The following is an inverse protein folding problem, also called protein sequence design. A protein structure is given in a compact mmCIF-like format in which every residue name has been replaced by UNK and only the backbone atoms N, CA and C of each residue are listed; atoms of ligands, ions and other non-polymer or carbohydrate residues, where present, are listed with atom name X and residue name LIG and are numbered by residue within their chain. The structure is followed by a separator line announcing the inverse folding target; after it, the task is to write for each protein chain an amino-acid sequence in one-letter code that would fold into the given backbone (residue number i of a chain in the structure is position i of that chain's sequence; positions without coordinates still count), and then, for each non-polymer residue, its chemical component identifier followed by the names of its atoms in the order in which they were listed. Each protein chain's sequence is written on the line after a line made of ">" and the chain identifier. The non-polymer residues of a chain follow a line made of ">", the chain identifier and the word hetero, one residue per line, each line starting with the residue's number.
data_IF_505926229415
#
_entry.id   IF_505926229415
#
_cell.length_a   1.000
_cell.length_b   1.000
_cell.length_c   1.000
_cell.angle_alpha   90.00
_cell.angle_beta   90.00
_cell.angle_gamma   90.00
#
_symmetry.space_group_name_H-M   'P 1'
#
loop_
_entity.id
_entity.type
_entity.pdbx_description
1 polymer ?
#
# COMPACT_ATOMS: atom_id res chain seq x y z
N UNK A 1 16.59 -3.58 11.70
CA UNK A 1 16.77 -4.13 10.48
C UNK A 1 16.01 -2.80 9.77
N UNK A 2 16.18 -1.97 8.94
CA UNK A 2 15.72 -1.33 8.11
C UNK A 2 14.16 -1.51 7.50
N UNK A 3 13.18 -0.99 7.53
CA UNK A 3 12.19 -1.37 6.83
C UNK A 3 11.11 -0.14 6.61
N UNK A 4 10.76 -0.19 5.28
CA UNK A 4 9.94 1.22 4.61
C UNK A 4 8.63 1.05 4.76
N UNK A 5 7.87 1.62 4.56
CA UNK A 5 5.97 1.63 3.81
C UNK A 5 6.28 1.15 2.32
N UNK A 6 5.53 -0.03 2.11
CA UNK A 6 4.94 -0.12 0.53
C UNK A 6 4.01 0.33 -0.34
N UNK A 7 4.71 1.75 -0.17
CA UNK A 7 3.96 3.03 -0.74
C UNK A 7 3.92 2.57 -2.61
N UNK A 8 2.94 3.49 -3.11
CA UNK A 8 3.43 3.28 -4.40
C UNK A 8 4.24 4.52 -4.88
N UNK A 9 5.07 4.61 -5.55
CA UNK A 9 5.72 6.11 -5.51
C UNK A 9 4.81 6.82 -6.80
N UNK A 10 5.66 7.93 -6.70
CA UNK A 10 5.00 9.08 -7.41
C UNK A 10 5.00 8.88 -8.93
N UNK A 11 5.53 8.33 -9.95
CA UNK A 11 5.31 7.60 -11.00
C UNK A 11 3.89 6.86 -10.97
N UNK A 12 3.25 5.92 -10.38
CA UNK A 12 2.44 5.44 -10.48
C UNK A 12 0.87 6.59 -10.31
N UNK A 13 1.30 7.62 -10.01
CA UNK A 13 0.19 8.51 -10.19
C UNK A 13 0.07 9.57 -11.46
N UNK A 14 1.20 9.31 -12.02
CA UNK A 14 1.92 10.12 -13.59
C UNK A 14 2.54 11.71 -12.85
N UNK A 15 2.72 12.30 -14.24
CA UNK A 15 3.35 13.71 -14.06
C UNK A 15 2.64 14.16 -13.18
N UNK A 16 3.25 15.47 -11.99
CA UNK A 16 2.23 16.01 -11.57
C UNK A 16 1.14 15.69 -10.91
N UNK A 17 0.62 14.62 -10.78
CA UNK A 17 0.01 13.24 -10.41
C UNK A 17 -1.20 13.15 -11.20
N UNK A 18 -1.20 13.35 -12.33
CA UNK A 18 -1.93 13.94 -13.50
C UNK A 18 -3.39 12.13 -13.91
N UNK A 19 -2.93 11.25 -13.33
CA UNK A 19 -3.76 9.84 -13.28
C UNK A 19 -4.32 9.84 -12.17
N UNK A 20 -4.18 10.53 -11.00
CA UNK A 20 -5.16 10.51 -9.86
C UNK A 20 -5.68 12.01 -10.09
N UNK A 21 -5.62 13.27 -10.70
CA UNK A 21 -6.48 13.65 -11.13
C UNK A 21 -7.17 13.69 -11.78
N UNK A 22 -6.78 12.82 -12.81
CA UNK A 22 -7.81 11.90 -13.97
C UNK A 22 -9.07 11.34 -13.64
N UNK A 23 -8.39 10.47 -12.51
CA UNK A 23 -9.72 9.68 -11.92
C UNK A 23 -10.47 10.06 -10.74
N UNK A 24 -10.47 11.68 -10.09
CA UNK A 24 -10.96 12.17 -9.83
C UNK A 24 -12.11 13.07 -10.54
N UNK A 25 -11.02 13.34 -11.41
CA UNK A 25 -12.24 13.91 -12.47
C UNK A 25 -13.62 13.11 -13.10
N UNK A 26 -12.69 11.78 -13.14
CA UNK A 26 -14.01 10.95 -13.83
C UNK A 26 -14.73 10.45 -12.40
N UNK A 27 -14.60 10.45 -11.50
CA UNK A 27 -14.99 9.86 -10.38
C UNK A 27 -16.33 11.04 -9.98
N UNK A 28 -16.23 12.15 -10.23
CA UNK A 28 -17.27 13.03 -10.15
C UNK A 28 -18.14 13.62 -11.53
N UNK A 29 -17.19 13.53 -12.64
CA UNK A 29 -18.28 13.55 -13.72
C UNK A 29 -19.46 12.44 -14.18
N UNK A 30 -18.83 11.32 -13.70
CA UNK A 30 -19.74 9.52 -14.18
C UNK A 30 -19.37 9.79 -15.89
N UNK A 31 -18.70 10.58 -16.48
CA UNK A 31 -18.37 10.27 -17.79
C UNK A 31 -18.04 9.17 -18.63
N UNK A 32 -17.94 8.06 -19.36
CA UNK A 32 -17.19 7.06 -19.51
C UNK A 32 -16.06 7.28 -20.67
N UNK A 33 -14.70 6.83 -19.98
CA UNK A 33 -13.94 7.46 -20.46
C UNK A 33 -13.44 5.96 -21.46
N UNK A 34 -13.41 6.23 -22.42
CA UNK A 34 -13.18 5.40 -23.82
C UNK A 34 -11.65 4.75 -24.38
N UNK A 35 -11.03 5.60 -23.88
CA UNK A 35 -9.31 5.59 -23.86
C UNK A 35 -9.39 4.24 -22.66
N UNK A 36 -8.99 2.77 -23.37
CA UNK A 36 -8.65 2.20 -22.18
C UNK A 36 -7.46 2.16 -21.30
N UNK A 37 -5.79 2.90 -22.22
CA UNK A 37 -5.04 2.85 -21.34
C UNK A 37 -5.10 3.88 -19.92
N UNK A 38 -5.77 4.81 -20.29
CA UNK A 38 -6.60 5.90 -19.31
C UNK A 38 -7.39 5.50 -18.45
N UNK A 39 -8.51 4.84 -18.68
CA UNK A 39 -8.91 3.94 -17.75
C UNK A 39 -8.59 3.01 -16.86
N UNK A 40 -7.29 2.30 -17.58
CA UNK A 40 -5.83 1.63 -16.69
C UNK A 40 -5.40 2.27 -15.95
N UNK A 41 -4.59 3.23 -15.84
CA UNK A 41 -4.10 4.62 -15.52
C UNK A 41 -4.64 4.98 -14.22
N UNK A 42 -5.34 5.38 -14.51
CA UNK A 42 -6.83 6.18 -13.89
C UNK A 42 -7.23 5.32 -12.42
N UNK A 43 -8.11 4.37 -13.19
CA UNK A 43 -8.36 3.36 -12.15
C UNK A 43 -7.38 2.95 -10.75
N UNK A 44 -5.95 2.31 -11.70
CA UNK A 44 -4.55 1.82 -11.14
C UNK A 44 -4.10 3.26 -10.33
N UNK A 45 -4.15 4.39 -10.62
CA UNK A 45 -3.91 5.62 -9.55
C UNK A 45 -4.83 5.49 -8.51
N UNK A 46 -5.77 5.64 -8.12
CA UNK A 46 -6.93 5.90 -7.48
C UNK A 46 -6.67 4.99 -6.70
N UNK A 47 -7.37 3.31 -6.65
CA UNK A 47 -6.73 2.15 -6.21
C UNK A 47 -5.32 2.54 -5.30
N UNK A 48 -3.89 2.92 -5.50
CA UNK A 48 -2.81 3.20 -5.35
C UNK A 48 -2.48 4.39 -4.19
N UNK A 49 -3.88 5.57 -4.20
CA UNK A 49 -3.49 6.67 -3.56
C UNK A 49 -4.23 5.93 -1.98
N UNK A 50 -5.65 5.54 -2.33
CA UNK A 50 -6.50 4.73 -1.38
C UNK A 50 -5.18 3.94 -0.43
N UNK A 51 -5.05 2.81 -1.07
CA UNK A 51 -3.99 2.21 0.02
C UNK A 51 -2.62 3.08 0.74
N UNK A 52 -2.07 3.53 -0.21
CA UNK A 52 -1.31 4.55 0.42
C UNK A 52 -1.52 5.31 1.88
N UNK A 53 -3.05 5.97 1.93
CA UNK A 53 -3.91 6.39 2.81
C UNK A 53 -4.24 5.79 3.64
N UNK A 54 -4.32 4.25 3.67
CA UNK A 54 -4.93 3.56 4.38
C UNK A 54 -3.33 2.87 5.65
N UNK A 55 -2.23 3.26 4.77
CA UNK A 55 -1.04 2.45 4.86
C UNK A 55 -0.73 3.62 6.10
N UNK A 56 -0.76 5.15 5.52
CA UNK A 56 -0.38 5.91 6.24
C UNK A 56 -1.20 6.37 8.08
N UNK A 57 -2.50 5.53 7.80
CA UNK A 57 -3.34 5.83 9.05
C UNK A 57 -2.85 5.27 9.86
N UNK A 58 -2.89 3.84 9.64
CA UNK A 58 -1.67 2.83 10.20
C UNK A 58 -0.84 2.84 11.16
N UNK A 59 0.28 3.33 10.21
CA UNK A 59 1.97 4.14 10.73
C UNK A 59 2.27 5.34 11.25
N UNK A 60 0.79 6.44 11.66
CA UNK A 60 0.67 7.08 12.54
C UNK A 60 0.74 6.95 13.87
N UNK A 61 0.07 5.02 13.98
CA UNK A 61 -0.24 4.71 15.38
C UNK A 61 1.14 3.82 15.90
N UNK A 62 1.69 4.16 17.17
CA UNK A 62 2.81 3.68 17.63
C UNK A 62 2.96 2.33 17.72
N UNK A 63 1.72 1.57 17.37
CA UNK A 63 1.88 -0.19 17.38
C UNK A 63 1.49 -0.54 16.21
N UNK A 64 2.02 -0.26 15.22
CA UNK A 64 1.72 -0.05 13.64
C UNK A 64 1.60 -1.84 13.01
N UNK A 65 3.17 -2.09 13.65
CA UNK A 65 3.15 -3.18 13.34
C UNK A 65 3.38 -4.68 14.35
N UNK A 66 1.73 -4.08 15.56
CA UNK A 66 1.56 -5.31 16.11
C UNK A 66 -0.04 -5.71 15.34
N UNK A 67 -0.30 -6.80 15.30
CA UNK A 67 -1.21 -7.70 14.51
C UNK A 67 -2.73 -7.48 15.54
N UNK A 68 -3.64 -7.08 14.81
CA UNK A 68 -4.89 -6.67 15.48
C UNK A 68 -5.67 -8.34 15.21
N UNK A 69 -6.70 -8.04 15.82
CA UNK A 69 -7.92 -9.68 15.28
C UNK A 69 -8.78 -9.15 14.48
N UNK A 70 -8.96 -9.68 13.01
CA UNK A 70 -8.87 -9.22 11.82
C UNK A 70 -8.33 -8.63 11.00
N UNK A 71 -7.16 -8.43 10.94
CA UNK A 71 -6.24 -8.15 10.52
C UNK A 71 -5.48 -9.27 9.39
N UNK A 72 -5.52 -8.99 8.11
CA UNK A 72 -5.28 -9.68 6.94
C UNK A 72 -3.92 -10.03 6.77
N UNK A 73 -3.00 -11.15 7.02
CA UNK A 73 -1.77 -11.12 6.97
C UNK A 73 -1.59 -12.28 5.89
N UNK A 74 -0.33 -12.31 4.95
CA UNK A 74 0.24 -12.61 4.06
C UNK A 74 1.37 -13.56 4.28
N UNK A 75 1.76 -14.37 4.06
CA UNK A 75 2.65 -15.50 3.95
C UNK A 75 3.82 -14.17 3.08
N UNK A 76 5.11 -14.29 3.47
CA UNK A 76 5.92 -13.84 2.67
C UNK A 76 6.55 -14.12 1.31
N UNK A 77 6.47 -13.33 0.47
CA UNK A 77 6.33 -13.96 -1.03
C UNK A 77 5.64 -15.01 -1.82
N UNK A 78 4.52 -14.64 -1.00
CA UNK A 78 3.38 -15.39 -1.47
C UNK A 78 2.25 -14.39 -1.70
N UNK A 79 1.17 -14.88 -2.63
CA UNK A 79 -0.08 -14.01 -2.55
C UNK A 79 -1.13 -14.34 -1.81
N UNK A 80 -1.05 -15.43 -1.51
CA UNK A 80 -2.45 -15.93 -0.42
C UNK A 80 -2.26 -15.34 1.01
N UNK A 81 -3.45 -15.36 1.36
CA UNK A 81 -3.63 -13.98 2.67
C UNK A 81 -4.41 -14.80 3.91
N UNK A 82 -4.76 -14.38 5.16
CA UNK A 82 -5.59 -14.91 5.95
C UNK A 82 -5.95 -13.84 6.83
N UNK A 83 -7.21 -14.54 7.75
CA UNK A 83 -7.74 -13.35 8.51
C UNK A 83 -6.67 -13.61 10.25
N UNK A 84 -6.10 -13.08 10.52
CA UNK A 84 -6.30 -13.17 12.37
C UNK A 84 -6.81 -13.43 13.15
N UNK A 85 -7.16 -14.49 13.84
CA UNK A 85 -8.32 -15.03 15.22
C UNK A 85 -7.58 -14.85 16.28
N UNK A 86 -8.11 -14.35 17.55
CA UNK A 86 -7.83 -14.26 18.66
C UNK A 86 -7.03 -15.33 19.29
N UNK A 87 -7.42 -16.64 18.76
CA UNK A 87 -6.46 -17.47 19.36
C UNK A 87 -4.80 -17.58 18.95
N UNK A 88 -4.82 -17.22 17.55
CA UNK A 88 -3.69 -16.95 17.29
C UNK A 88 -2.45 -16.19 17.30
N UNK A 89 -3.39 -14.99 17.96
CA UNK A 89 -2.54 -13.84 18.21
C UNK A 89 -0.73 -13.74 18.17
N UNK A 90 -0.61 -14.71 19.28
CA UNK A 90 0.87 -14.90 20.09
C UNK A 90 1.63 -15.54 18.69
N UNK A 91 0.99 -16.39 17.98
CA UNK A 91 1.81 -17.25 17.01
C UNK A 91 2.03 -15.93 15.72
N UNK A 92 1.01 -15.60 15.27
CA UNK A 92 1.06 -14.40 13.87
C UNK A 92 1.85 -13.76 14.58
N UNK A 93 2.07 -12.74 15.51
CA UNK A 93 2.60 -11.84 15.81
C UNK A 93 4.05 -12.33 16.07
N UNK A 94 4.24 -13.40 16.52
CA UNK A 94 5.88 -13.87 16.50
C UNK A 94 6.20 -14.28 15.17
N UNK A 95 5.57 -14.57 14.02
CA UNK A 95 6.10 -14.66 12.96
C UNK A 95 6.05 -13.36 11.91
N UNK A 96 5.18 -12.56 12.32
CA UNK A 96 5.26 -11.44 11.79
C UNK A 96 6.77 -10.78 12.16
N UNK A 97 6.84 -10.65 13.15
CA UNK A 97 8.51 -10.18 14.00
C UNK A 97 9.26 -10.88 13.23
N UNK A 98 9.14 -11.87 12.91
CA UNK A 98 10.37 -12.64 11.90
C UNK A 98 10.44 -12.74 10.77
N UNK A 99 8.84 -12.36 9.92
CA UNK A 99 8.87 -12.06 8.68
C UNK A 99 8.62 -12.52 7.80
N UNK A 100 7.96 -13.53 8.37
CA UNK A 100 7.83 -14.44 7.69
C UNK A 100 6.21 -14.89 7.41
N UNK A 101 5.41 -13.62 8.03
CA UNK A 101 4.09 -13.05 7.93
C UNK A 101 4.12 -11.22 7.59
N UNK A 102 3.18 -11.32 6.35
CA UNK A 102 3.42 -9.85 6.49
C UNK A 102 1.85 -8.82 7.09
N UNK A 103 2.02 -8.22 7.93
CA UNK A 103 0.11 -7.22 7.96
C UNK A 103 -0.06 -6.43 6.50
N UNK A 104 -1.04 -6.92 6.17
CA UNK A 104 -1.34 -6.24 4.53
C UNK A 104 -2.60 -4.99 4.94
N UNK A 105 -2.90 -4.40 3.91
CA UNK A 105 -3.82 -3.37 3.59
C UNK A 105 -4.36 -3.71 2.43
N UNK A 106 -5.58 -3.14 2.81
CA UNK A 106 -6.75 -3.02 1.39
C UNK A 106 -5.97 -1.98 0.18
N UNK A 107 -5.67 -3.08 -1.01
CA UNK A 107 -6.20 -2.05 -2.30
C UNK A 107 -7.36 -2.33 -2.70
N UNK A 108 -8.28 -0.89 -1.76
CA UNK A 108 -9.83 -0.73 -2.19
C UNK A 108 -10.42 -1.02 -3.57
N UNK A 109 -11.46 -1.49 -3.52
CA UNK A 109 -12.37 -2.16 -4.84
C UNK A 109 -13.34 -2.51 -3.94
N UNK A 110 -14.55 -3.11 -5.67
CA UNK A 110 -15.59 -3.96 -5.02
C UNK A 110 -15.11 -5.20 -4.16
N UNK A 111 -16.13 -5.93 -3.67
CA UNK A 111 -16.21 -6.88 -3.18
C UNK A 111 -15.94 -7.01 -1.25
N UNK A 112 -15.48 -7.82 -1.26
CA UNK A 112 -14.83 -8.20 0.15
C UNK A 112 -12.84 -7.67 0.56
N UNK A 113 -12.94 -6.53 1.24
CA UNK A 113 -11.12 -6.16 1.60
C UNK A 113 -10.46 -7.51 2.29
N UNK A 114 -11.22 -8.01 2.66
CA UNK A 114 -9.79 -9.18 3.62
C UNK A 114 -9.82 -9.33 4.91
N UNK A 115 -10.22 -8.02 5.58
CA UNK A 115 -10.12 -7.44 7.31
C UNK A 115 -11.79 -7.87 7.64
N UNK A 116 -11.64 -8.19 9.06
CA UNK A 116 -12.78 -7.85 9.73
C UNK A 116 -12.32 -6.77 11.12
N UNK A 117 -13.93 -6.75 11.54
CA UNK A 117 -14.33 -6.32 13.02
C UNK A 117 -13.21 -4.79 12.76
N UNK A 118 -12.72 -4.35 14.13
CA UNK A 118 -12.12 -3.16 13.94
C UNK A 118 -10.58 -2.61 12.91
N UNK A 119 -9.87 -3.46 12.60
CA UNK A 119 -9.32 -4.06 11.54
C UNK A 119 -9.80 -3.35 9.89
N UNK A 120 -11.22 -3.65 9.89
CA UNK A 120 -11.79 -3.52 8.58
C UNK A 120 -12.20 -2.18 8.84
N UNK A 121 -12.76 -1.69 10.02
CA UNK A 121 -13.02 0.01 10.69
C UNK A 121 -12.01 0.52 10.38
N UNK A 122 -11.09 0.68 10.70
CA UNK A 122 -9.97 1.18 10.76
C UNK A 122 -9.49 1.51 8.94
N UNK A 123 -9.96 0.55 8.42
CA UNK A 123 -9.41 0.98 7.11
C UNK A 123 -10.47 1.50 6.38
N UNK A 124 -11.57 1.07 6.46
CA UNK A 124 -12.66 2.20 5.77
C UNK A 124 -12.14 3.23 6.53
N UNK A 125 -12.28 3.98 7.58
CA UNK A 125 -12.15 5.03 8.16
C UNK A 125 -11.20 5.93 7.62
N UNK A 126 -9.65 5.16 7.70
CA UNK A 126 -8.98 5.80 6.87
C UNK A 126 -9.15 6.23 5.22
N UNK A 127 -10.11 6.22 4.64
CA UNK A 127 -10.46 6.39 3.10
C UNK A 127 -11.54 6.96 3.11
N UNK A 128 -12.32 7.62 4.31
CA UNK A 128 -13.46 8.16 4.21
C UNK A 128 -13.52 9.49 3.88
N UNK A 129 -12.74 9.95 3.23
CA UNK A 129 -12.49 11.18 3.42
C UNK A 129 -12.12 11.30 1.53
N UNK A 130 -12.64 9.93 0.76
CA UNK A 130 -12.60 9.63 -0.45
C UNK A 130 -13.52 9.23 -1.34
N UNK A 131 -14.70 9.43 -0.64
CA UNK A 131 -16.10 8.43 -1.19
C UNK A 131 -16.19 8.08 -2.79
N UNK A 132 -15.49 9.11 -3.54
CA UNK A 132 -15.44 9.23 -4.86
C UNK A 132 -14.78 7.95 -5.44
N UNK A 133 -13.45 8.39 -5.13
CA UNK A 133 -12.42 7.27 -5.79
C UNK A 133 -12.88 6.08 -5.30
N UNK A 134 -13.53 5.52 -4.17
CA UNK A 134 -14.18 4.17 -3.58
C UNK A 134 -15.50 4.02 -4.14
N UNK A 135 -15.95 4.97 -4.96
CA UNK A 135 -17.31 4.72 -6.11
C UNK A 135 -17.00 4.68 -6.81
N UNK A 136 -15.47 5.21 -7.79
CA UNK A 136 -15.23 5.00 -8.96
C UNK A 136 -15.16 3.44 -8.90
N UNK A 137 -14.14 3.54 -8.23
CA UNK A 137 -13.44 1.57 -8.23
C UNK A 137 -14.63 0.87 -8.54
N UNK A 138 -15.51 0.78 -7.43
CA UNK A 138 -16.98 -0.33 -7.50
C UNK A 138 -17.61 -0.41 -8.48
N UNK A 139 -18.13 1.00 -9.14
CA UNK A 139 -18.85 1.68 -10.66
C UNK A 139 -17.95 0.69 -11.21
N UNK A 140 -16.59 0.35 -11.86
CA UNK A 140 -15.51 -0.01 -12.59
C UNK A 140 -15.55 -1.47 -12.66
N UNK A 141 -15.84 -1.94 -11.42
CA UNK A 141 -15.76 -3.41 -11.12
C UNK A 141 -14.41 -3.62 -10.96
N UNK A 142 -13.60 -2.98 -10.39
CA UNK A 142 -11.95 -3.60 -9.93
C UNK A 142 -12.51 -4.22 -8.66
N UNK A 143 -12.25 -5.48 -8.82
CA UNK A 143 -12.11 -6.23 -7.26
C UNK A 143 -10.53 -5.58 -6.25
N UNK A 144 -11.21 -6.05 -4.97
CA UNK A 144 -10.25 -5.17 -4.08
C UNK A 144 -8.96 -6.49 -4.09
N UNK A 145 -8.34 -6.21 -3.62
CA UNK A 145 -7.04 -6.79 -3.09
C UNK A 145 -6.10 -6.60 -1.83
N UNK A 146 -5.57 -7.50 -1.54
CA UNK A 146 -4.51 -6.94 -0.51
C UNK A 146 -2.81 -6.93 -0.87
N UNK A 147 -2.36 -6.50 -0.15
CA UNK A 147 -0.90 -5.67 -0.40
C UNK A 147 -0.24 -5.35 1.10
N UNK A 148 0.90 -5.95 1.32
CA UNK A 148 2.34 -5.83 2.01
C UNK A 148 2.30 -4.71 2.74
N UNK A 149 2.08 -3.95 3.92
CA UNK A 149 2.32 -2.65 4.52
C UNK A 149 4.24 -2.23 4.01
N UNK A 150 4.29 -3.20 4.40
CA UNK A 150 6.09 -3.01 4.84
C UNK A 150 6.38 -3.89 3.78
N UNK A 151 7.80 -3.01 3.71
CA UNK A 151 8.93 -3.87 2.64
C UNK A 151 9.97 -3.73 3.36
N UNK A 152 10.60 -4.99 3.37
CA UNK A 152 12.09 -5.23 3.94
C UNK A 152 13.31 -5.49 2.87
N UNK A 153 13.88 -4.41 2.36
CA UNK A 153 15.42 -4.17 1.28
C UNK A 153 15.84 -5.47 1.27
N UNK A 154 16.13 -6.18 1.10
CA UNK A 154 17.09 -7.49 1.19
C UNK A 154 18.15 -7.13 0.90
N UNK A 155 19.72 -7.63 1.38
CA UNK A 155 21.07 -7.16 1.65
C UNK A 155 21.01 -5.81 0.70
N UNK A 156 20.27 -4.82 1.95
CA UNK A 156 20.81 -3.18 2.16
C UNK A 156 22.01 -3.08 2.44
N UNK A 157 23.14 -2.75 1.21
CA UNK A 157 24.21 -1.98 1.30
C UNK A 157 24.25 -0.43 0.98
N UNK A 158 25.19 0.32 0.93
CA UNK A 158 25.54 1.73 1.01
C UNK A 158 27.34 1.69 0.61
N UNK A 159 27.61 2.50 -0.08
CA UNK A 159 29.02 3.37 0.14
C UNK A 159 28.90 4.61 -0.65
N UNK A 160 29.98 5.70 0.17
CA UNK A 160 29.74 6.82 0.18
C UNK A 160 30.76 6.80 -1.58
N UNK A 161 30.92 7.52 -2.39
CA UNK A 161 31.66 7.50 -3.59
C UNK A 161 32.76 9.22 -3.01
N UNK A 162 31.94 10.17 -2.14
CA UNK A 162 32.17 10.84 -2.02
C UNK A 162 31.63 11.73 -1.14
N UNK A 163 31.95 13.24 -0.59
CA UNK A 163 30.77 13.78 0.78
C UNK A 163 29.38 13.70 0.04
N UNK A 164 29.07 14.00 -0.86
CA UNK A 164 27.47 13.94 -1.24
C UNK A 164 27.07 12.71 -2.36
N UNK A 165 27.97 11.81 -2.50
CA UNK A 165 27.32 10.89 -3.57
C UNK A 165 26.87 9.66 -2.35
N UNK A 166 26.42 8.81 -2.37
CA UNK A 166 25.99 7.58 -1.76
C UNK A 166 25.55 6.80 -2.91
N UNK A 167 25.72 5.64 -3.00
CA UNK A 167 25.46 4.11 -3.50
C UNK A 167 24.74 3.12 -2.77
N UNK A 168 23.76 3.08 -3.32
CA UNK A 168 22.49 2.05 -2.10
C UNK A 168 22.43 0.72 -3.37
N UNK A 169 22.69 -0.38 -2.92
CA UNK A 169 22.13 -1.39 -3.23
C UNK A 169 21.47 -1.96 -2.07
N UNK A 170 20.08 -2.91 -3.14
CA UNK A 170 19.38 -3.30 -2.28
C UNK A 170 18.22 -4.23 -3.32
N UNK A 171 17.68 -5.50 -2.56
CA UNK A 171 16.83 -6.30 -3.52
C UNK A 171 15.41 -5.86 -3.08
N UNK A 172 14.16 -5.62 -3.75
CA UNK A 172 12.58 -5.59 -3.77
C UNK A 172 12.06 -7.03 -3.95
N UNK A 173 10.86 -7.38 -3.59
CA UNK A 173 9.99 -7.89 -3.82
C UNK A 173 9.79 -7.58 -5.40
N UNK A 174 8.72 -8.19 -6.43
CA UNK A 174 8.40 -7.58 -7.63
C UNK A 174 7.05 -7.13 -7.38
N UNK A 175 7.10 -5.62 -7.92
CA UNK A 175 5.82 -4.25 -7.52
C UNK A 175 6.19 -3.63 -6.42
N UNK A 176 7.34 -3.17 -6.01
CA UNK A 176 7.77 -2.85 -4.91
C UNK A 176 7.86 -1.66 -5.95
N UNK A 177 8.47 -0.35 -4.91
CA UNK A 177 9.16 0.64 -5.42
C UNK A 177 10.52 1.31 -4.90
N UNK A 178 11.29 0.75 -5.44
CA UNK A 178 12.74 1.70 -4.44
C UNK A 178 12.47 3.16 -4.82
N UNK A 179 11.52 3.90 -4.75
CA UNK A 179 11.76 4.89 -4.53
C UNK A 179 11.21 5.27 -3.41
N UNK A 180 10.05 4.53 -3.43
CA UNK A 180 9.81 4.84 -1.67
C UNK A 180 10.89 4.44 -0.19
N UNK A 181 11.27 3.15 -1.03
CA UNK A 181 12.91 2.91 -0.01
C UNK A 181 13.68 4.51 0.27
N UNK A 182 13.93 4.86 -1.00
CA UNK A 182 15.07 5.93 -1.33
C UNK A 182 14.40 7.23 -0.11
N UNK A 183 13.35 7.45 -0.34
CA UNK A 183 12.55 8.59 0.52
C UNK A 183 12.77 8.29 1.80
N UNK A 184 13.00 7.48 2.33
CA UNK A 184 12.58 7.44 4.06
C UNK A 184 14.33 7.09 4.20
N UNK A 185 15.06 7.14 3.47
CA UNK A 185 16.46 7.34 3.42
C UNK A 185 17.13 8.49 3.31
N UNK A 186 17.01 9.33 2.59
CA UNK A 186 16.58 10.76 2.38
C UNK A 186 16.00 11.42 2.84
N UNK A 187 16.16 13.05 3.15
CA UNK A 187 15.24 13.74 3.21
C UNK A 187 15.55 14.54 1.48
N UNK A 188 14.51 14.02 0.87
CA UNK A 188 13.94 14.51 -1.12
C UNK A 188 13.64 16.14 -0.48
N UNK A 189 13.63 16.91 0.69
CA UNK A 189 13.22 18.31 0.19
C UNK A 189 13.96 19.15 -0.53
N UNK A 190 13.54 19.10 -2.07
CA UNK A 190 13.79 20.15 -2.52
C UNK A 190 12.63 20.79 -3.52
#
# INVERSE_FOLDING_TARGET
>A
LFRSPNYFGAQRFGIGGSNLLGALRWAQSGAPVRDRNKRSFWLSAARSALFNQIVSERLKKPDANQVVVGDALQLAGRGSWFVATAEEMADVQSRVDAKTLMITAALPGSGDWGTQGEALAAEQSAVADAPELQSLLVREKVEAARRAMLLYPQQLSWNWWDDVTVELRFWLPAGSFATSVVRELINTSG
#
